data_IF_057495410716
#
_entry.id   IF_057495410716
#
_cell.length_a   1.000
_cell.length_b   1.000
_cell.length_c   1.000
_cell.angle_alpha   90.00
_cell.angle_beta   90.00
_cell.angle_gamma   90.00
#
_symmetry.space_group_name_H-M   'P 1'
#
loop_
_entity.id
_entity.type
_entity.pdbx_description
1 polymer ?
#
# COMPACT_ATOMS: atom_id res chain seq x y z
N UNK A 1 -20.43 0.26 4.43
CA UNK A 1 -19.65 -0.28 3.35
C UNK A 1 -18.77 -1.49 4.28
N UNK A 2 -17.83 -1.33 4.63
CA UNK A 2 -16.57 -1.94 5.54
C UNK A 2 -18.03 -2.60 7.05
N UNK A 3 -18.80 -1.54 7.38
CA UNK A 3 -19.32 -2.38 8.38
C UNK A 3 -20.38 -3.41 8.15
N UNK A 4 -21.04 -2.99 7.33
CA UNK A 4 -21.90 -4.51 6.67
C UNK A 4 -21.17 -5.79 6.41
N UNK A 5 -19.99 -5.86 5.87
CA UNK A 5 -19.05 -6.69 5.75
C UNK A 5 -18.11 -7.28 6.90
N UNK A 6 -18.22 -6.72 7.78
CA UNK A 6 -17.12 -6.65 8.78
C UNK A 6 -17.99 -7.20 10.55
N UNK A 7 -19.20 -6.88 10.12
CA UNK A 7 -20.44 -7.52 11.31
C UNK A 7 -19.89 -9.09 11.93
N UNK A 8 -19.74 -10.14 10.87
CA UNK A 8 -19.77 -11.15 11.20
C UNK A 8 -18.13 -11.31 12.27
N UNK A 9 -17.44 -10.53 12.28
CA UNK A 9 -16.00 -10.66 13.80
C UNK A 9 -16.44 -9.73 14.76
N UNK A 10 -16.24 -9.97 15.43
CA UNK A 10 -16.04 -9.44 16.58
C UNK A 10 -14.50 -9.07 17.26
N UNK A 11 -13.64 -9.26 16.45
CA UNK A 11 -12.05 -9.06 16.40
C UNK A 11 -11.92 -7.83 15.89
N UNK A 12 -13.29 -7.06 15.29
CA UNK A 12 -12.99 -6.26 13.92
C UNK A 12 -13.84 -4.80 14.66
N UNK A 13 -12.62 -3.83 14.49
CA UNK A 13 -13.08 -2.63 14.98
C UNK A 13 -13.48 -1.41 13.86
N UNK A 14 -14.23 -1.13 13.49
CA UNK A 14 -14.86 0.27 12.45
C UNK A 14 -14.64 1.49 12.88
N UNK A 15 -13.90 2.08 12.76
CA UNK A 15 -13.72 3.54 13.25
C UNK A 15 -13.48 4.31 11.65
N UNK A 16 -14.66 5.25 11.73
CA UNK A 16 -14.87 6.25 10.89
C UNK A 16 -13.67 7.51 10.90
N UNK A 17 -12.75 8.28 10.27
CA UNK A 17 -12.12 9.43 10.01
C UNK A 17 -10.98 9.75 9.32
N UNK A 18 -10.44 10.58 9.12
CA UNK A 18 -9.14 11.07 8.56
C UNK A 18 -8.01 10.11 8.76
N UNK A 19 -7.77 9.04 8.03
CA UNK A 19 -6.76 8.67 7.88
C UNK A 19 -4.99 9.17 8.30
N UNK A 20 -5.14 10.56 7.59
CA UNK A 20 -3.95 11.43 7.73
C UNK A 20 -3.55 11.54 9.35
N UNK A 21 -4.64 11.72 10.05
CA UNK A 21 -4.69 12.26 11.63
C UNK A 21 -4.92 10.99 12.59
N UNK A 22 -5.18 9.81 12.07
CA UNK A 22 -5.53 9.03 13.00
C UNK A 22 -4.69 8.65 13.97
N UNK A 23 -5.39 8.17 15.19
CA UNK A 23 -4.37 7.51 16.15
C UNK A 23 -3.36 8.70 17.16
N UNK A 24 -2.99 8.69 18.04
CA UNK A 24 -2.27 9.30 18.48
C UNK A 24 -3.00 10.41 19.86
N UNK A 25 -2.15 11.16 20.16
CA UNK A 25 -3.01 12.33 21.06
C UNK A 25 -4.28 12.14 22.33
N UNK A 26 -3.73 10.77 22.75
CA UNK A 26 -4.38 10.74 23.72
C UNK A 26 -6.10 9.70 23.24
N UNK A 27 -5.73 9.71 22.02
CA UNK A 27 -6.86 8.58 21.92
C UNK A 27 -6.28 7.16 22.10
N UNK A 28 -7.61 6.22 21.92
CA UNK A 28 -7.23 4.54 21.95
C UNK A 28 -6.44 4.31 21.31
N UNK A 29 -5.68 4.56 20.11
CA UNK A 29 -4.81 4.33 19.22
C UNK A 29 -3.51 5.06 19.37
N UNK A 30 -2.40 4.08 20.04
CA UNK A 30 -1.31 5.20 20.02
C UNK A 30 -0.39 5.00 19.10
N UNK A 31 0.30 6.21 18.86
CA UNK A 31 1.68 6.06 18.11
C UNK A 31 2.60 5.18 18.18
N UNK A 32 3.12 4.36 17.27
CA UNK A 32 4.30 3.30 17.05
C UNK A 32 3.32 1.97 18.15
N UNK A 33 2.32 1.94 18.16
CA UNK A 33 1.40 0.52 18.53
C UNK A 33 1.22 -0.68 17.82
N UNK A 34 1.06 -0.64 16.92
CA UNK A 34 0.86 -1.36 15.52
C UNK A 34 1.50 -2.62 15.02
N UNK A 35 1.48 -3.69 14.93
CA UNK A 35 2.25 -4.31 14.33
C UNK A 35 2.02 -4.74 13.12
N UNK A 36 1.26 -4.36 12.34
CA UNK A 36 0.86 -4.67 11.32
C UNK A 36 -0.42 -3.64 10.49
N UNK A 37 0.05 -2.45 9.85
CA UNK A 37 -0.46 -1.44 8.93
C UNK A 37 -0.49 -1.28 7.82
N UNK A 38 -1.93 -1.56 7.44
CA UNK A 38 -2.07 -1.67 6.27
C UNK A 38 -2.73 -0.17 5.31
N UNK A 39 -2.21 0.08 4.17
CA UNK A 39 -2.65 1.48 3.84
C UNK A 39 -3.27 0.71 2.45
N UNK A 40 -4.24 0.69 1.96
CA UNK A 40 -5.38 0.52 0.51
C UNK A 40 -5.32 2.01 -0.15
N UNK A 41 -4.52 3.06 -0.25
CA UNK A 41 -4.58 4.31 -0.95
C UNK A 41 -5.18 4.51 -1.66
N UNK A 42 -5.94 5.69 -1.60
CA UNK A 42 -6.90 6.50 -2.79
C UNK A 42 -5.91 6.74 -4.25
N UNK A 43 -5.99 6.17 -5.30
CA UNK A 43 -4.85 6.04 -6.46
C UNK A 43 -6.00 6.70 -7.77
N UNK A 44 -5.52 6.68 -8.65
CA UNK A 44 -5.76 7.20 -9.99
C UNK A 44 -6.69 6.11 -10.82
N UNK A 45 -6.77 4.79 -9.92
CA UNK A 45 -7.59 3.49 -10.33
C UNK A 45 -7.24 3.02 -11.45
N UNK A 46 -5.92 3.46 -12.18
CA UNK A 46 -5.80 3.25 -13.74
C UNK A 46 -5.47 1.60 -13.68
N UNK A 47 -5.17 0.52 -12.98
CA UNK A 47 -5.33 -0.70 -12.67
C UNK A 47 -6.63 -1.58 -13.36
N UNK A 48 -7.59 -0.53 -12.61
CA UNK A 48 -8.89 -1.28 -12.81
C UNK A 48 -9.32 -1.16 -14.00
N UNK A 49 -9.14 -0.32 -14.74
CA UNK A 49 -9.53 -0.08 -16.26
C UNK A 49 -10.70 -1.38 -16.42
N UNK A 50 -9.79 -1.94 -16.48
CA UNK A 50 -10.77 -3.67 -17.31
C UNK A 50 -11.90 -3.43 -16.50
N UNK A 51 -12.51 -3.18 -15.33
CA UNK A 51 -13.41 -3.72 -15.01
C UNK A 51 -14.27 -2.11 -14.60
N UNK A 52 -13.48 -1.11 -15.11
CA UNK A 52 -14.02 0.11 -14.62
C UNK A 52 -13.42 1.18 -16.03
N UNK A 53 -14.12 0.90 -17.41
CA UNK A 53 -13.16 1.56 -18.15
C UNK A 53 -13.52 3.19 -18.44
N UNK A 54 -14.59 3.39 -17.64
CA UNK A 54 -15.26 4.85 -17.09
C UNK A 54 -13.84 5.80 -16.53
N UNK A 55 -13.45 5.06 -16.18
CA UNK A 55 -12.16 5.81 -15.03
C UNK A 55 -11.17 6.46 -15.77
N UNK A 56 -10.86 6.19 -17.02
CA UNK A 56 -9.66 7.17 -17.76
C UNK A 56 -10.61 7.98 -18.40
N UNK A 57 -11.68 8.13 -18.09
CA UNK A 57 -12.35 9.88 -19.03
C UNK A 57 -12.87 11.06 -17.50
N UNK A 58 -12.06 10.32 -16.25
CA UNK A 58 -12.95 11.10 -15.27
C UNK A 58 -11.44 11.77 -14.73
N UNK A 59 -10.12 11.36 -14.83
CA UNK A 59 -8.95 11.56 -14.41
C UNK A 59 -8.26 12.72 -15.23
N UNK A 60 -7.64 13.24 -14.38
CA UNK A 60 -7.02 14.65 -15.15
C UNK A 60 -5.20 14.22 -14.51
N UNK A 61 -4.29 14.91 -15.28
CA UNK A 61 -3.06 15.26 -14.78
C UNK A 61 -2.90 15.85 -13.22
N UNK A 62 -3.62 16.78 -13.11
CA UNK A 62 -3.64 17.31 -11.88
C UNK A 62 -4.70 16.48 -10.76
N UNK A 63 -4.99 16.01 -11.00
CA UNK A 63 -5.78 14.40 -9.83
C UNK A 63 -4.40 13.49 -9.25
N UNK A 64 -3.75 13.31 -10.24
CA UNK A 64 -2.71 12.71 -10.05
C UNK A 64 -1.65 13.54 -8.82
N UNK A 65 -1.39 14.25 -8.82
CA UNK A 65 -1.06 15.50 -7.65
C UNK A 65 -1.24 15.54 -6.61
N UNK A 66 -2.85 15.53 -6.52
CA UNK A 66 -3.33 15.38 -5.46
C UNK A 66 -3.71 14.56 -4.46
N UNK A 67 -3.43 12.91 -5.55
CA UNK A 67 -3.49 11.65 -5.16
C UNK A 67 -2.32 11.44 -4.32
N UNK A 68 -1.43 11.59 -5.00
CA UNK A 68 0.39 11.45 -4.83
C UNK A 68 0.37 12.25 -3.61
N UNK A 69 0.05 13.40 -3.29
CA UNK A 69 0.30 14.02 -1.97
C UNK A 69 -0.64 13.61 -0.97
N UNK A 70 -2.06 13.15 -1.32
CA UNK A 70 -2.62 12.52 -0.18
C UNK A 70 -1.80 10.89 0.19
N UNK A 71 -1.50 10.04 -0.30
CA UNK A 71 -0.58 8.66 -0.42
C UNK A 71 0.67 9.27 0.78
N UNK A 72 1.32 10.34 0.02
CA UNK A 72 2.06 10.76 0.93
C UNK A 72 2.11 10.65 2.79
N UNK A 73 1.22 11.56 2.51
CA UNK A 73 0.42 11.99 4.37
C UNK A 73 -0.30 10.77 4.87
N UNK A 74 -1.18 9.56 4.05
CA UNK A 74 -0.99 8.76 4.30
C UNK A 74 -0.34 7.76 5.12
N UNK A 75 0.77 7.31 4.30
CA UNK A 75 2.06 6.57 4.42
C UNK A 75 2.88 7.45 5.52
N UNK A 76 3.17 8.14 5.59
CA UNK A 76 4.03 9.42 6.95
C UNK A 76 3.02 8.79 8.48
N UNK A 77 1.71 8.67 7.96
CA UNK A 77 1.18 8.86 9.50
C UNK A 77 0.85 6.96 9.81
N UNK A 78 0.82 6.15 9.01
CA UNK A 78 1.00 4.67 9.01
C UNK A 78 2.33 4.39 9.04
N UNK A 79 3.63 4.74 9.09
CA UNK A 79 4.94 5.01 9.82
C UNK A 79 4.98 4.83 11.36
N UNK A 80 4.04 6.27 11.66
CA UNK A 80 4.07 6.67 12.83
C UNK A 80 3.08 6.05 13.78
N UNK A 81 2.07 5.21 13.20
CA UNK A 81 1.62 4.20 14.01
C UNK A 81 1.93 2.94 14.17
N UNK A 82 3.08 2.62 12.67
CA UNK A 82 3.71 1.16 12.64
C UNK A 82 4.88 1.11 14.20
N UNK A 83 4.71 0.31 15.04
CA UNK A 83 6.06 0.11 16.06
C UNK A 83 7.31 -0.24 15.28
N UNK A 84 8.17 0.11 16.22
CA UNK A 84 9.57 -0.96 15.68
C UNK A 84 9.91 -1.87 15.45
N UNK A 85 10.18 -2.47 13.97
CA UNK A 85 10.33 -3.90 14.10
C UNK A 85 8.68 -4.19 13.27
N UNK A 86 7.63 -3.57 13.24
CA UNK A 86 5.96 -3.63 12.86
C UNK A 86 6.30 -3.31 11.78
N UNK A 87 5.19 -3.90 10.53
CA UNK A 87 5.11 -4.20 9.00
C UNK A 87 4.08 -2.98 8.93
N UNK A 88 4.48 -2.35 7.58
CA UNK A 88 3.47 -1.28 6.75
C UNK A 88 3.48 -2.35 6.13
N UNK A 89 2.06 -2.48 5.11
CA UNK A 89 1.72 -2.86 3.44
C UNK A 89 0.89 -1.44 3.18
N UNK A 90 1.74 -1.32 1.62
CA UNK A 90 1.23 0.00 1.12
C UNK A 90 0.71 -0.87 -0.47
N UNK A 91 -0.44 -0.62 -0.65
CA UNK A 91 -1.08 -1.56 -1.30
C UNK A 91 -1.98 0.02 -2.41
N UNK A 92 -1.82 0.32 -4.12
CA UNK A 92 -2.57 0.44 -4.58
C UNK A 92 -2.97 -0.05 -6.03
N UNK A 93 -4.02 0.11 -6.77
CA UNK A 93 -4.64 -0.51 -8.21
C UNK A 93 -4.16 0.57 -8.72
N UNK A 94 -2.80 1.04 -9.28
CA UNK A 94 -2.20 1.52 -10.27
C UNK A 94 -1.13 1.29 -10.80
N UNK A 95 -0.53 1.12 -11.94
CA UNK A 95 0.71 1.12 -12.41
C UNK A 95 1.79 1.99 -12.36
N UNK A 96 1.28 3.46 -12.43
CA UNK A 96 2.05 4.68 -12.40
C UNK A 96 3.06 4.91 -11.04
N UNK A 97 4.17 5.08 -11.60
CA UNK A 97 5.67 5.42 -11.12
C UNK A 97 4.80 6.23 -10.02
N UNK A 98 4.88 7.42 -9.72
CA UNK A 98 4.39 8.12 -8.52
C UNK A 98 3.57 7.54 -7.91
N UNK A 99 2.77 6.88 -7.56
CA UNK A 99 1.77 6.35 -6.75
C UNK A 99 2.27 5.16 -6.49
N UNK A 100 3.21 4.29 -6.74
CA UNK A 100 3.90 2.88 -6.87
C UNK A 100 5.38 3.57 -6.04
N UNK A 101 6.08 2.67 -6.99
CA UNK A 101 7.83 2.96 -6.57
C UNK A 101 8.35 4.55 -6.08
N UNK A 102 8.18 5.49 -6.17
CA UNK A 102 8.32 6.75 -5.87
C UNK A 102 7.98 6.77 -4.57
N UNK A 103 6.88 6.38 -4.21
CA UNK A 103 6.22 6.80 -2.50
C UNK A 103 6.84 5.72 -1.80
N UNK A 104 7.51 4.48 -2.42
CA UNK A 104 8.59 3.94 -1.79
C UNK A 104 9.48 4.15 -1.33
N UNK A 105 10.04 4.72 -2.73
CA UNK A 105 11.78 5.48 -2.62
C UNK A 105 11.74 6.46 -1.36
N UNK A 106 10.70 7.20 -1.84
CA UNK A 106 10.32 8.72 -0.85
C UNK A 106 10.99 8.05 0.85
N UNK A 107 10.09 7.37 0.80
CA UNK A 107 9.68 6.71 2.80
C UNK A 107 10.94 5.66 3.01
N UNK A 108 11.71 5.19 2.17
CA UNK A 108 13.39 4.33 2.12
C UNK A 108 14.52 5.95 2.04
N UNK A 109 14.40 6.72 1.91
CA UNK A 109 15.68 8.01 1.72
C UNK A 109 14.98 8.80 2.90
N UNK A 110 13.62 8.83 3.90
CA UNK A 110 13.59 9.20 5.52
C UNK A 110 14.43 8.30 5.87
N UNK A 111 14.87 6.63 5.93
CA UNK A 111 15.69 5.91 6.54
C UNK A 111 15.19 5.45 7.80
N UNK A 112 13.49 5.90 7.97
CA UNK A 112 12.59 5.11 8.92
C UNK A 112 12.38 3.67 8.34
N UNK A 113 12.21 2.93 7.48
CA UNK A 113 12.09 1.96 7.41
C UNK A 113 12.58 1.08 6.20
N UNK A 114 12.46 -0.36 5.82
CA UNK A 114 13.41 -1.22 5.35
C UNK A 114 12.42 -1.77 4.08
N UNK A 115 12.55 -2.06 2.70
CA UNK A 115 11.92 -2.73 2.00
C UNK A 115 11.98 -4.15 1.99
N UNK A 116 11.02 -4.89 2.36
CA UNK A 116 10.99 -6.56 2.51
C UNK A 116 10.96 -6.96 1.06
N UNK A 117 11.05 -8.31 0.92
CA UNK A 117 10.97 -9.14 -0.47
C UNK A 117 9.57 -9.25 -0.44
N UNK A 118 8.71 -8.17 -1.09
CA UNK A 118 7.20 -8.10 -0.79
C UNK A 118 7.02 -9.57 -2.12
N UNK A 119 7.81 -9.84 -3.16
CA UNK A 119 7.43 -11.27 -3.93
C UNK A 119 7.41 -12.30 -3.16
N UNK A 120 8.32 -12.90 -2.31
CA UNK A 120 8.97 -14.00 -1.73
C UNK A 120 7.66 -13.48 -0.60
N UNK A 121 7.31 -12.87 0.19
CA UNK A 121 6.30 -13.23 1.06
C UNK A 121 4.68 -13.47 0.68
N UNK A 122 4.83 -12.39 -0.97
CA UNK A 122 3.09 -13.08 -1.65
C UNK A 122 3.34 -14.30 -2.12
N UNK A 123 4.21 -14.97 -2.71
CA UNK A 123 4.33 -16.22 -2.97
C UNK A 123 4.67 -17.26 -1.47
N UNK A 124 5.16 -16.90 -0.73
CA UNK A 124 4.34 -17.87 0.42
C UNK A 124 2.88 -17.33 0.90
N UNK A 125 2.06 -16.85 0.73
CA UNK A 125 0.72 -16.76 0.92
C UNK A 125 -0.12 -17.30 -0.40
N UNK A 126 0.35 -16.99 -1.74
CA UNK A 126 -0.24 -17.56 -2.59
C UNK A 126 -0.56 -19.10 -2.65
N UNK A 127 -1.70 -19.45 -3.24
CA UNK A 127 -2.21 -20.72 -3.14
C UNK A 127 -1.70 -21.28 -4.86
N UNK A 128 -0.85 -20.64 -5.41
CA UNK A 128 -0.24 -21.17 -6.62
C UNK A 128 1.28 -19.88 -6.69
N UNK A 129 2.56 -20.27 -7.82
CA UNK A 129 3.54 -19.70 -7.65
C UNK A 129 2.97 -18.64 -8.49
N UNK A 130 3.66 -17.48 -8.14
CA UNK A 130 3.23 -15.78 -8.65
C UNK A 130 3.61 -15.82 -10.08
N UNK A 131 4.87 -16.67 -10.43
CA UNK A 131 5.86 -16.75 -11.45
C UNK A 131 6.48 -15.01 -11.89
N UNK A 132 7.03 -14.57 -10.77
CA UNK A 132 7.29 -13.21 -11.20
C UNK A 132 9.06 -12.75 -10.94
N UNK A 133 9.72 -12.62 -11.81
CA UNK A 133 10.93 -12.82 -12.40
C UNK A 133 11.59 -12.28 -11.13
N UNK A 134 13.19 -12.86 -10.63
CA UNK A 134 13.84 -12.12 -9.65
C UNK A 134 14.35 -10.47 -9.33
N UNK A 135 14.61 -10.02 -10.56
CA UNK A 135 14.46 -8.87 -11.36
C UNK A 135 13.19 -7.92 -11.05
N UNK A 136 12.03 -8.47 -11.00
CA UNK A 136 10.92 -7.53 -11.03
C UNK A 136 10.80 -7.04 -9.99
N UNK A 137 10.78 -5.70 -9.46
CA UNK A 137 9.96 -4.72 -7.91
C UNK A 137 11.61 -4.46 -7.25
N UNK A 138 12.90 -4.64 -8.25
CA UNK A 138 13.62 -4.34 -7.45
C UNK A 138 14.10 -2.62 -7.21
N UNK A 139 14.55 -1.78 -6.29
CA UNK A 139 14.77 -0.52 -5.95
C UNK A 139 16.42 -0.77 -5.82
N UNK A 140 16.64 0.38 -6.45
CA UNK A 140 18.87 0.53 -5.93
C UNK A 140 18.80 0.86 -4.83
N UNK A 141 19.70 -0.18 -4.28
CA UNK A 141 19.83 -0.03 -2.46
C UNK A 141 18.83 -0.34 -1.87
N UNK A 142 18.61 -1.44 -1.88
CA UNK A 142 17.60 -2.27 -1.63
C UNK A 142 18.25 -3.65 -1.45
N UNK A 143 17.77 -4.29 -0.53
CA UNK A 143 18.11 -6.27 -0.57
C UNK A 143 16.31 -6.65 -0.93
N UNK A 144 15.35 -5.77 -0.63
CA UNK A 144 13.82 -5.92 -0.71
C UNK A 144 13.15 -6.04 -2.42
N UNK A 145 12.27 -6.05 -2.71
CA UNK A 145 11.23 -6.29 -3.83
C UNK A 145 10.03 -5.53 -3.52
N UNK A 146 9.60 -4.63 -4.59
CA UNK A 146 7.83 -4.68 -4.53
C UNK A 146 7.61 -5.42 -5.31
N UNK A 147 6.05 -5.76 -5.19
CA UNK A 147 4.89 -6.02 -6.26
C UNK A 147 4.53 -5.49 -7.42
N UNK A 148 4.32 -6.02 -8.39
CA UNK A 148 3.22 -5.20 -9.21
C UNK A 148 2.71 -6.74 -9.82
N UNK A 149 1.26 -6.95 -9.86
CA UNK A 149 0.70 -7.39 -10.86
C UNK A 149 0.11 -6.98 -11.67
N UNK A 150 0.47 -7.45 -13.36
CA UNK A 150 0.15 -7.46 -14.43
C UNK A 150 -0.87 -8.66 -15.00
N UNK A 151 -2.26 -7.98 -15.35
CA UNK A 151 -3.73 -8.76 -15.99
C UNK A 151 -3.00 -9.53 -16.76
N UNK A 152 -2.08 -9.22 -17.68
CA UNK A 152 -2.15 -10.12 -19.42
C UNK A 152 -1.19 -11.38 -18.76
N UNK A 153 -0.41 -11.41 -17.06
CA UNK A 153 0.22 -12.46 -16.56
C UNK A 153 -0.68 -13.30 -15.78
N UNK A 154 -1.08 -12.77 -14.53
CA UNK A 154 -2.18 -13.08 -13.75
C UNK A 154 -3.25 -12.91 -13.51
N UNK A 155 -4.03 -12.77 -14.62
CA UNK A 155 -5.36 -12.73 -14.78
C UNK A 155 -6.00 -11.35 -13.76
N UNK A 156 -5.54 -10.70 -13.16
CA UNK A 156 -6.00 -9.64 -11.83
C UNK A 156 -6.08 -7.84 -12.69
N UNK A 157 -6.61 -7.19 -11.37
CA UNK A 157 -5.87 -5.76 -12.05
C UNK A 157 -5.10 -5.70 -11.13
N UNK A 158 -4.52 -4.69 -12.49
CA UNK A 158 -3.13 -4.21 -12.19
C UNK A 158 -3.14 -3.88 -10.58
N UNK A 159 -2.27 -4.48 -9.51
CA UNK A 159 -1.92 -4.08 -7.99
C UNK A 159 -1.01 -4.16 -7.89
N UNK A 160 -0.66 -2.60 -7.29
CA UNK A 160 0.94 -2.92 -6.63
C UNK A 160 1.29 -2.94 -4.96
N UNK A 161 1.99 -3.52 -4.58
CA UNK A 161 2.01 -3.91 -2.91
C UNK A 161 3.83 -3.92 -2.93
N UNK A 162 3.77 -3.30 -1.72
CA UNK A 162 5.26 -3.01 -1.25
C UNK A 162 4.94 -3.45 0.71
N UNK A 163 5.83 -4.04 1.01
CA UNK A 163 5.91 -4.76 2.34
C UNK A 163 6.79 -3.89 3.08
N UNK A 164 7.11 -3.18 3.92
CA UNK A 164 7.98 -2.00 4.76
C UNK A 164 8.35 -2.41 6.02
N UNK A 165 9.48 -2.74 6.72
CA UNK A 165 9.90 -2.63 7.94
C UNK A 165 9.98 -1.93 9.14
N UNK A 166 9.59 -1.37 9.46
CA UNK A 166 9.71 -0.02 10.10
C UNK A 166 11.31 -0.64 11.47
N UNK A 167 12.60 0.70 11.07
CA UNK A 167 13.45 0.32 12.40
C UNK A 167 13.45 0.70 13.34
#
# INVERSE_FOLDING_TARGET
>A
LIERTTRQYDSIEVVSGDGRTFGGGGTAWPLASFDRVLVDAPCSGMGSMRRRPESRWNRTPGDLEELTSLQAQLLDRAVALTRPGGVLTYITCSPHAAETRDQVRRLLDIGEVELLDTVALADECAPFPLEIPDTAGRLTGTQGRTLQLWDHRVGTDLMFVACLRKR
#
